data_IF_887433141689
#
_entry.id   IF_887433141689
#
_cell.length_a   1.000
_cell.length_b   1.000
_cell.length_c   1.000
_cell.angle_alpha   90.00
_cell.angle_beta   90.00
_cell.angle_gamma   90.00
#
_symmetry.space_group_name_H-M   'P 1'
#
loop_
_entity.id
_entity.type
_entity.pdbx_description
1 polymer ?
#
# COMPACT_ATOMS: atom_id res chain seq x y z
N UNK A 1 15.41 -13.58 5.89
CA UNK A 1 16.44 -12.34 5.77
C UNK A 1 17.72 -12.82 6.34
N UNK A 2 19.06 -12.32 5.81
CA UNK A 2 19.99 -12.44 6.37
C UNK A 2 20.56 -11.70 7.49
N UNK A 3 21.54 -11.86 8.31
CA UNK A 3 21.54 -11.34 9.01
C UNK A 3 22.74 -10.15 8.23
N UNK A 4 21.73 -8.44 9.02
CA UNK A 4 22.07 -7.12 8.51
C UNK A 4 21.58 -6.86 6.54
N UNK A 5 20.48 -7.58 6.57
CA UNK A 5 20.00 -7.15 5.47
C UNK A 5 18.99 -6.10 5.92
N UNK A 6 18.50 -4.64 5.08
CA UNK A 6 17.70 -3.74 5.33
C UNK A 6 16.25 -4.82 5.51
N UNK A 7 14.61 -4.19 6.16
CA UNK A 7 13.74 -4.71 5.51
C UNK A 7 12.92 -3.33 6.08
N UNK A 8 11.75 -3.50 5.18
CA UNK A 8 10.62 -2.73 5.69
C UNK A 8 9.51 -3.21 5.31
N UNK A 9 8.52 -2.38 6.25
CA UNK A 9 6.88 -3.16 6.52
C UNK A 9 6.14 -2.57 5.95
N UNK A 10 5.15 -2.91 5.06
CA UNK A 10 4.45 -2.10 4.63
C UNK A 10 3.06 -2.20 5.05
N UNK A 11 1.97 -1.14 5.34
CA UNK A 11 0.81 -1.57 6.10
C UNK A 11 -0.20 -0.69 5.19
N UNK A 12 -0.56 -0.77 4.28
CA UNK A 12 -1.88 0.01 3.58
C UNK A 12 -2.90 0.13 4.23
N UNK A 13 -3.95 1.00 4.25
CA UNK A 13 -5.01 1.33 4.44
C UNK A 13 -6.04 2.28 3.78
N UNK A 14 -7.68 2.05 3.48
CA UNK A 14 -8.00 3.11 2.67
C UNK A 14 -8.43 4.08 3.13
N UNK A 15 -8.48 5.54 2.59
CA UNK A 15 -9.07 6.43 3.62
C UNK A 15 -10.74 6.64 3.08
N UNK A 16 -11.58 5.60 3.74
CA UNK A 16 -13.44 5.34 3.42
C UNK A 16 -13.68 5.54 5.15
N UNK A 17 -12.73 5.83 6.24
CA UNK A 17 -13.15 5.70 7.59
C UNK A 17 -12.44 6.37 8.64
N UNK A 18 -12.54 5.68 9.75
CA UNK A 18 -11.75 5.12 10.70
C UNK A 18 -11.37 3.84 11.26
N UNK A 19 -10.22 3.67 12.14
CA UNK A 19 -9.67 2.58 12.36
C UNK A 19 -10.53 1.70 13.31
N UNK A 20 -10.66 0.24 12.86
CA UNK A 20 -11.78 -0.63 13.83
C UNK A 20 -10.77 -1.80 13.92
N UNK A 21 -11.61 -2.17 14.97
CA UNK A 21 -11.12 -4.20 15.50
C UNK A 21 -10.20 -5.26 14.09
N UNK A 22 -10.77 -4.81 13.45
CA UNK A 22 -9.87 -6.02 11.78
C UNK A 22 -8.32 -5.30 11.56
N UNK A 23 -8.66 -4.01 11.44
CA UNK A 23 -6.87 -3.96 11.63
C UNK A 23 -5.98 -3.81 12.72
N UNK A 24 -6.98 -4.34 14.09
CA UNK A 24 -5.63 -4.80 14.94
C UNK A 24 -4.66 -5.39 14.59
N UNK A 25 -4.92 -6.97 14.05
CA UNK A 25 -4.00 -7.82 14.31
C UNK A 25 -2.75 -7.11 13.15
N UNK A 26 -3.13 -7.14 12.48
CA UNK A 26 -2.07 -6.35 11.23
C UNK A 26 -1.02 -5.25 11.87
N UNK A 27 -1.80 -4.38 12.54
CA UNK A 27 -0.77 -3.31 13.42
C UNK A 27 -0.72 -3.76 14.68
N UNK A 28 -0.94 -4.54 15.53
CA UNK A 28 -0.20 -4.96 16.86
C UNK A 28 1.57 -5.84 16.03
N UNK A 29 1.11 -6.82 14.70
CA UNK A 29 2.45 -6.90 14.11
C UNK A 29 3.59 -5.92 13.71
N UNK A 30 2.82 -5.69 12.86
CA UNK A 30 3.72 -4.14 12.68
C UNK A 30 4.71 -3.10 13.50
N UNK A 31 3.55 -3.03 14.68
CA UNK A 31 4.35 -2.22 16.06
C UNK A 31 5.07 -3.15 16.71
N UNK A 32 4.99 -4.31 16.57
CA UNK A 32 5.92 -5.17 17.33
C UNK A 32 7.57 -5.76 16.75
N UNK A 33 7.19 -5.39 15.25
CA UNK A 33 8.61 -5.19 14.35
C UNK A 33 9.28 -4.20 14.40
N UNK A 34 8.38 -2.96 14.30
CA UNK A 34 8.81 -1.51 14.65
C UNK A 34 9.74 -1.33 16.02
N UNK A 35 9.04 -1.93 17.20
CA UNK A 35 9.55 -1.99 18.69
C UNK A 35 11.13 -2.58 18.39
N UNK A 36 11.17 -4.15 18.84
CA UNK A 36 11.69 -5.28 18.74
C UNK A 36 13.03 -5.03 17.84
N UNK A 37 12.63 -4.78 16.41
CA UNK A 37 13.88 -4.47 15.61
C UNK A 37 14.05 -3.62 14.93
N UNK A 38 13.43 -2.27 14.80
CA UNK A 38 13.19 -0.97 14.64
C UNK A 38 13.20 -0.75 13.14
N UNK A 39 12.27 -1.29 12.78
CA UNK A 39 11.90 -1.84 11.27
C UNK A 39 11.15 -0.37 10.64
N UNK A 40 11.87 0.12 9.70
CA UNK A 40 10.84 1.20 9.28
C UNK A 40 8.95 0.53 8.45
N UNK A 41 8.47 1.22 8.91
CA UNK A 41 7.08 0.92 8.52
C UNK A 41 6.55 1.84 7.32
N UNK A 42 5.91 1.39 6.41
CA UNK A 42 5.71 2.58 5.41
C UNK A 42 3.80 2.53 4.87
N UNK A 43 3.24 3.27 5.21
CA UNK A 43 1.70 3.29 5.66
C UNK A 43 1.33 4.35 4.22
N UNK A 44 1.18 3.03 3.25
CA UNK A 44 0.26 3.97 2.19
C UNK A 44 -1.32 4.26 2.46
N UNK A 45 -1.98 5.11 2.30
CA UNK A 45 -3.42 5.94 2.56
C UNK A 45 -3.97 6.23 1.10
N UNK A 46 -4.40 5.17 0.40
CA UNK A 46 -5.11 5.47 -0.39
C UNK A 46 -6.45 5.85 -0.70
N UNK A 47 -6.19 7.31 -0.83
CA UNK A 47 -7.11 8.17 -1.00
C UNK A 47 -8.24 8.40 -2.43
N UNK A 48 -7.15 8.28 -2.93
CA UNK A 48 -7.61 7.80 -4.14
C UNK A 48 -8.47 6.91 -4.64
N UNK A 49 -8.07 5.96 -4.49
CA UNK A 49 -9.13 4.46 -4.41
C UNK A 49 -10.67 4.22 -3.44
N UNK A 50 -10.30 5.24 -2.21
CA UNK A 50 -11.57 5.78 -1.72
C UNK A 50 -12.32 6.70 -2.71
N UNK A 51 -11.73 7.74 -3.45
CA UNK A 51 -12.75 8.33 -4.29
C UNK A 51 -13.11 8.08 -5.39
N UNK A 52 -12.70 6.76 -6.28
CA UNK A 52 -12.56 6.26 -7.53
C UNK A 52 -13.50 5.47 -6.92
N UNK A 53 -13.25 4.03 -6.31
CA UNK A 53 -14.92 3.41 -5.35
C UNK A 53 -15.85 3.96 -5.04
N UNK A 54 -15.90 4.96 -4.92
CA UNK A 54 -17.41 5.71 -4.32
C UNK A 54 -17.37 5.65 -3.17
N UNK A 55 -16.57 5.65 -2.14
CA UNK A 55 -16.42 5.38 -0.60
C UNK A 55 -16.76 6.31 -0.27
N UNK A 56 -16.07 7.74 -0.65
CA UNK A 56 -16.14 8.98 -0.43
C UNK A 56 -16.40 9.55 -1.41
N UNK A 57 -17.49 11.42 -0.80
CA UNK A 57 -18.04 11.89 -1.45
C UNK A 57 -16.85 12.84 -2.23
N UNK A 58 -15.87 13.30 -1.91
CA UNK A 58 -15.26 13.84 -2.57
C UNK A 58 -13.49 13.59 -2.18
N UNK A 59 -12.83 13.98 -3.33
CA UNK A 59 -11.20 13.82 -2.83
C UNK A 59 -10.57 15.11 -1.63
N UNK A 60 -11.50 15.85 -1.48
CA UNK A 60 -11.20 16.67 0.01
C UNK A 60 -11.53 15.95 0.77
N UNK A 61 -12.23 15.25 1.07
CA UNK A 61 -12.99 14.20 2.40
C UNK A 61 -11.98 13.02 2.24
N UNK A 62 -11.74 12.76 1.32
CA UNK A 62 -10.34 11.62 1.39
C UNK A 62 -9.42 12.01 2.04
N UNK A 63 -9.32 13.03 1.80
CA UNK A 63 -7.62 13.89 2.23
C UNK A 63 -7.75 13.70 3.62
N UNK A 64 -9.37 14.44 4.19
CA UNK A 64 -9.52 14.61 5.54
C UNK A 64 -9.68 13.60 6.56
N UNK A 65 -9.84 12.46 5.62
CA UNK A 65 -9.63 10.76 6.12
C UNK A 65 -8.13 10.51 6.86
N UNK A 66 -7.58 10.87 5.14
CA UNK A 66 -5.93 10.11 5.38
C UNK A 66 -5.17 10.94 6.67
N UNK A 67 -5.58 12.11 6.79
CA UNK A 67 -4.88 13.24 7.90
C UNK A 67 -5.35 12.56 8.97
N UNK A 68 -6.98 12.05 9.37
CA UNK A 68 -7.10 11.48 10.49
C UNK A 68 -6.91 10.40 10.90
N UNK A 69 -6.62 9.01 9.49
CA UNK A 69 -5.53 7.59 9.94
C UNK A 69 -3.88 8.24 10.43
N UNK A 70 -3.40 8.94 9.83
CA UNK A 70 -2.09 9.22 9.88
C UNK A 70 -2.07 9.37 11.21
N UNK A 71 -2.75 10.25 11.95
CA UNK A 71 -2.84 10.70 13.32
C UNK A 71 -3.13 9.52 14.26
N UNK A 72 -4.19 8.88 13.91
CA UNK A 72 -4.99 7.61 14.33
C UNK A 72 -3.20 6.40 14.46
N UNK A 73 -2.74 6.26 13.62
CA UNK A 73 -1.52 5.76 13.78
C UNK A 73 -0.20 6.06 14.76
N UNK A 74 -0.10 7.29 15.12
CA UNK A 74 0.48 7.57 15.65
C UNK A 74 0.08 7.26 17.12
N UNK A 75 -1.31 7.97 17.47
CA UNK A 75 -1.99 7.83 18.93
C UNK A 75 -1.91 6.02 18.70
N UNK A 76 -2.21 4.80 18.32
CA UNK A 76 -2.05 3.41 18.46
C UNK A 76 -0.16 3.20 18.93
N UNK A 77 0.47 4.11 18.93
CA UNK A 77 2.14 3.53 19.28
C UNK A 77 3.10 3.40 18.46
N UNK A 78 2.65 3.65 17.01
CA UNK A 78 3.88 4.08 16.19
C UNK A 78 5.39 5.05 16.14
N UNK A 79 5.96 4.54 15.88
CA UNK A 79 7.37 5.75 16.24
C UNK A 79 7.37 6.71 15.26
N UNK A 80 6.84 7.98 15.19
CA UNK A 80 7.03 9.18 14.10
C UNK A 80 8.48 9.12 13.04
N UNK A 81 9.27 8.54 13.80
CA UNK A 81 10.49 8.93 13.28
C UNK A 81 10.89 7.59 12.79
N UNK A 82 10.35 6.78 12.59
CA UNK A 82 10.26 5.40 11.57
C UNK A 82 8.72 5.15 10.85
N UNK A 83 7.83 5.77 10.68
CA UNK A 83 6.79 5.69 10.25
C UNK A 83 6.41 6.88 9.40
N UNK A 84 6.68 6.07 7.80
CA UNK A 84 6.05 7.03 6.36
C UNK A 84 5.05 6.64 6.00
N UNK A 85 4.13 7.86 6.50
CA UNK A 85 3.04 8.20 5.66
C UNK A 85 3.04 8.64 4.33
N UNK A 86 2.64 7.27 3.12
CA UNK A 86 2.29 7.91 1.51
C UNK A 86 0.79 8.20 1.24
N UNK A 87 0.34 9.39 1.30
CA UNK A 87 -0.97 9.79 1.16
C UNK A 87 -1.19 10.37 -0.30
N UNK A 88 -1.87 9.56 -0.93
CA UNK A 88 -1.74 9.55 -3.05
C UNK A 88 -1.78 11.00 -3.40
N UNK A 89 -2.57 11.85 -2.42
CA UNK A 89 -3.24 13.21 -3.20
C UNK A 89 -1.78 14.29 -2.55
N UNK A 90 -1.39 13.71 -1.46
CA UNK A 90 0.46 14.70 -1.36
C UNK A 90 0.94 14.23 -1.87
N UNK A 91 1.89 13.14 -2.24
CA UNK A 91 2.48 12.19 -2.55
C UNK A 91 2.32 11.67 -4.15
N UNK A 92 1.98 12.49 -4.68
CA UNK A 92 1.67 12.54 -6.41
C UNK A 92 2.75 11.97 -7.27
N UNK A 93 4.19 11.80 -6.91
CA UNK A 93 4.94 10.98 -7.26
C UNK A 93 5.19 9.60 -7.08
N UNK A 94 3.90 9.17 -6.36
CA UNK A 94 3.63 7.99 -6.85
C UNK A 94 3.01 7.47 -7.66
N UNK A 95 2.13 8.54 -8.51
CA UNK A 95 1.84 7.98 -9.42
C UNK A 95 2.63 7.36 -10.83
N UNK A 96 3.92 8.47 -10.54
CA UNK A 96 5.44 7.90 -11.62
C UNK A 96 5.88 6.63 -11.68
N UNK A 97 5.60 6.12 -10.56
CA UNK A 97 5.76 4.63 -10.34
C UNK A 97 4.79 4.05 -10.74
N UNK A 98 3.76 4.15 -10.24
CA UNK A 98 2.30 3.28 -10.68
C UNK A 98 2.24 3.08 -12.65
N UNK A 99 2.70 4.43 -13.30
CA UNK A 99 2.77 4.28 -14.15
C UNK A 99 4.20 3.45 -15.10
N UNK A 100 5.23 3.47 -14.49
CA UNK A 100 6.14 2.41 -14.67
C UNK A 100 5.78 1.12 -14.66
N UNK A 101 5.25 0.80 -13.26
CA UNK A 101 4.90 -0.81 -13.18
C UNK A 101 3.30 -1.38 -14.14
N UNK A 102 2.45 -0.30 -14.68
CA UNK A 102 1.65 -0.49 -15.03
C UNK A 102 1.34 -0.81 -16.91
N UNK A 103 2.80 -0.44 -16.95
CA UNK A 103 3.28 -1.78 -18.53
C UNK A 103 3.69 -3.27 -18.05
N UNK A 104 3.92 -3.26 -16.96
CA UNK A 104 4.05 -4.92 -16.51
C UNK A 104 3.13 -6.25 -16.25
N UNK A 105 1.30 -5.20 -16.45
CA UNK A 105 0.47 -5.40 -16.15
C UNK A 105 -0.70 -5.29 -16.97
N UNK A 106 -1.58 -6.46 -17.32
CA UNK A 106 -2.07 -5.89 -18.51
C UNK A 106 -4.02 -6.31 -17.88
N UNK A 107 -4.72 -5.15 -18.79
CA UNK A 107 -6.05 -5.71 -18.44
C UNK A 107 -6.57 -7.04 -17.53
N UNK A 108 -6.90 -8.50 -18.38
CA UNK A 108 -7.27 -9.98 -18.41
C UNK A 108 -6.11 -9.86 -17.20
N UNK A 109 -5.50 -9.73 -16.55
CA UNK A 109 -4.87 -9.99 -15.41
C UNK A 109 -5.25 -9.30 -13.93
N UNK A 110 -5.88 -7.58 -14.32
CA UNK A 110 -6.52 -7.62 -13.28
C UNK A 110 -8.44 -7.81 -13.42
N UNK A 111 -8.64 -7.92 -14.29
CA UNK A 111 -10.38 -8.63 -14.34
C UNK A 111 -10.20 -9.50 -14.02
N UNK A 112 -9.27 -10.77 -13.71
CA UNK A 112 -9.23 -11.73 -13.09
C UNK A 112 -8.94 -11.99 -11.72
N UNK A 113 -8.02 -10.82 -11.21
CA UNK A 113 -7.52 -10.53 -9.77
C UNK A 113 -8.89 -9.78 -9.12
N UNK A 114 -8.92 -8.77 -9.90
CA UNK A 114 -10.48 -7.63 -8.89
C UNK A 114 -11.89 -7.90 -9.58
N UNK A 115 -11.98 -9.26 -10.17
CA UNK A 115 -13.54 -8.95 -10.59
C UNK A 115 -14.00 -7.79 -11.49
N UNK A 116 -13.16 -6.69 -11.62
CA UNK A 116 -13.97 -6.05 -12.55
C UNK A 116 -14.43 -6.29 -14.18
N UNK A 117 -15.36 -5.50 -14.27
CA UNK A 117 -16.37 -5.61 -15.38
C UNK A 117 -15.90 -4.57 -16.47
N UNK A 118 -16.62 -4.34 -17.76
CA UNK A 118 -16.01 -3.32 -18.71
C UNK A 118 -16.59 -2.14 -18.32
N UNK A 119 -17.60 -2.07 -17.17
CA UNK A 119 -18.40 -0.87 -16.56
C UNK A 119 -17.74 -0.32 -15.45
N UNK A 120 -16.83 -1.08 -14.77
CA UNK A 120 -16.32 -0.37 -13.56
C UNK A 120 -15.20 0.82 -14.12
N UNK A 121 -15.33 1.86 -13.22
CA UNK A 121 -14.52 3.19 -13.94
C UNK A 121 -13.31 2.95 -14.19
N UNK A 122 -12.06 4.08 -14.92
CA UNK A 122 -10.68 3.37 -15.62
C UNK A 122 -10.20 3.63 -14.53
N UNK A 123 -10.39 4.65 -13.13
CA UNK A 123 -9.49 4.60 -12.44
C UNK A 123 -9.11 3.15 -11.65
N UNK A 124 -10.39 2.85 -11.56
CA UNK A 124 -10.27 1.71 -10.22
C UNK A 124 -9.14 0.15 -11.78
N UNK A 125 -9.28 0.55 -12.76
CA UNK A 125 -8.82 -0.63 -13.79
C UNK A 125 -7.45 -0.43 -13.38
N UNK A 126 -6.81 1.38 -13.06
CA UNK A 126 -5.55 1.71 -12.90
C UNK A 126 -4.80 1.61 -11.44
N UNK A 127 -6.06 1.65 -10.45
CA UNK A 127 -5.30 1.49 -9.23
C UNK A 127 -4.44 0.36 -9.15
N UNK A 128 -4.55 -1.06 -9.59
CA UNK A 128 -3.45 -2.28 -9.06
C UNK A 128 -2.44 -1.61 -9.51
N UNK A 129 -2.09 -0.42 -10.70
CA UNK A 129 -1.12 -0.14 -10.69
C UNK A 129 -0.27 0.80 -8.89
N UNK A 130 -1.10 1.55 -9.15
CA UNK A 130 -0.91 2.71 -8.04
C UNK A 130 -0.75 1.60 -6.87
N UNK A 131 -1.24 0.07 -5.95
CA UNK A 131 -1.40 -0.06 -4.91
C UNK A 131 0.39 -1.21 -5.32
N UNK A 132 0.42 -1.27 -6.31
CA UNK A 132 2.04 -2.37 -6.57
C UNK A 132 3.02 -1.43 -6.73
N UNK A 133 2.66 0.27 -7.05
CA UNK A 133 3.82 1.00 -6.70
C UNK A 133 3.86 1.56 -5.45
N UNK A 134 2.91 1.40 -4.23
CA UNK A 134 3.16 1.30 -2.45
C UNK A 134 3.58 -0.08 -2.82
N UNK A 135 3.56 -1.30 -2.67
CA UNK A 135 4.01 -2.09 -2.07
C UNK A 135 5.51 -2.11 -2.95
N UNK A 136 6.10 -1.55 -3.67
CA UNK A 136 7.25 -1.92 -4.54
C UNK A 136 8.34 -0.38 -4.01
N UNK A 137 7.55 0.86 -3.25
CA UNK A 137 7.78 2.10 -3.33
C UNK A 137 9.61 1.60 -2.38
N UNK A 138 9.64 1.14 -1.25
CA UNK A 138 10.79 0.84 -0.33
C UNK A 138 11.69 0.32 -1.41
N UNK A 139 11.57 -0.57 -2.21
CA UNK A 139 12.76 -0.98 -3.23
C UNK A 139 13.09 -0.35 -3.89
N UNK A 140 11.98 0.60 -4.84
CA UNK A 140 12.23 1.54 -6.27
C UNK A 140 13.09 2.70 -5.62
N UNK A 141 12.44 3.00 -4.87
CA UNK A 141 12.55 4.81 -4.09
C UNK A 141 14.23 4.49 -3.15
N UNK A 142 14.22 3.59 -2.47
CA UNK A 142 14.80 3.57 -1.12
C UNK A 142 15.88 2.72 -0.99
N UNK A 143 16.23 1.28 -1.92
CA UNK A 143 16.70 0.73 -1.96
C UNK A 143 16.93 -0.88 -0.76
N UNK A 144 15.60 -0.69 -0.26
CA UNK A 144 14.97 -1.88 0.51
C UNK A 144 14.06 -3.02 -0.20
N UNK A 145 15.43 -4.00 -0.19
CA UNK A 145 14.93 -5.09 -1.06
C UNK A 145 13.64 -5.92 -0.41
N UNK A 146 13.86 -6.10 1.18
CA UNK A 146 13.05 -6.65 1.69
C UNK A 146 11.91 -6.11 1.77
N UNK A 147 10.80 -6.15 1.50
CA UNK A 147 9.21 -5.81 2.36
C UNK A 147 8.41 -6.60 2.77
N UNK A 148 8.23 -6.68 3.42
CA UNK A 148 7.21 -7.46 4.38
C UNK A 148 6.19 -7.00 4.36
N UNK A 149 4.88 -7.56 3.53
CA UNK A 149 3.68 -6.96 3.67
C UNK A 149 2.37 -7.80 4.41
N UNK A 150 2.22 -7.23 6.16
CA UNK A 150 1.05 -8.08 6.53
C UNK A 150 -0.25 -7.64 6.60
N UNK A 151 -0.91 -8.97 5.94
CA UNK A 151 -2.39 -8.73 5.12
C UNK A 151 -3.49 -9.56 5.57
N UNK A 152 -4.61 -9.50 5.94
CA UNK A 152 -5.59 -10.48 5.71
C UNK A 152 -5.40 -11.93 4.98
N UNK A 153 -6.18 -12.72 4.95
CA UNK A 153 -6.32 -13.60 3.57
C UNK A 153 -7.25 -13.24 2.22
N UNK A 154 -7.80 -12.28 2.36
CA UNK A 154 -8.96 -11.68 1.44
C UNK A 154 -7.83 -10.31 0.59
N UNK A 155 -7.08 -9.95 0.97
CA UNK A 155 -5.76 -9.33 0.17
C UNK A 155 -4.26 -10.23 -0.73
N UNK A 156 -4.39 -11.31 -0.28
CA UNK A 156 -3.41 -11.71 -0.92
C UNK A 156 -3.41 -12.07 -2.70
N UNK A 157 -4.76 -11.80 -3.44
CA UNK A 157 -4.36 -11.55 -4.45
C UNK A 157 -4.14 -10.35 -5.10
N UNK A 158 -4.22 -9.45 -4.15
CA UNK A 158 -3.83 -8.25 -4.95
C UNK A 158 -1.94 -7.98 -4.53
N UNK A 159 -1.64 -9.02 -3.75
CA UNK A 159 -0.14 -8.72 -3.04
C UNK A 159 0.27 -9.45 -4.13
N UNK A 160 -0.42 -10.56 -4.95
CA UNK A 160 0.52 -11.72 -5.76
C UNK A 160 0.48 -10.94 -6.99
N UNK A 161 -0.32 -10.09 -7.56
CA UNK A 161 -0.02 -8.69 -9.21
C UNK A 161 1.46 -8.15 -8.32
N UNK A 162 1.33 -7.78 -7.73
CA UNK A 162 2.77 -7.02 -6.86
C UNK A 162 3.91 -7.89 -7.35
N UNK A 163 3.45 -9.00 -6.75
CA UNK A 163 4.86 -10.20 -6.82
C UNK A 163 4.96 -10.73 -8.09
N UNK A 164 3.94 -10.49 -8.92
CA UNK A 164 4.29 -10.91 -10.54
C UNK A 164 5.18 -9.52 -11.24
N UNK A 165 4.61 -8.32 -11.25
CA UNK A 165 5.60 -7.31 -11.41
C UNK A 165 6.57 -7.16 -11.45
N UNK A 166 6.83 -7.48 -9.38
CA UNK A 166 8.66 -7.45 -9.10
C UNK A 166 9.10 -8.40 -10.05
N UNK A 167 8.69 -9.85 -10.17
CA UNK A 167 9.35 -10.46 -11.12
C UNK A 167 10.14 -10.00 -12.39
N UNK A 168 9.03 -9.61 -12.97
CA UNK A 168 9.24 -8.76 -14.71
C UNK A 168 10.28 -7.72 -14.45
N UNK A 169 10.15 -7.21 -13.41
CA UNK A 169 11.06 -6.13 -13.05
C UNK A 169 12.41 -6.96 -12.42
N UNK A 170 12.87 -7.78 -12.46
CA UNK A 170 13.99 -8.30 -11.71
C UNK A 170 14.17 -7.95 -10.08
N UNK A 171 13.07 -7.48 -9.28
CA UNK A 171 12.72 -7.04 -8.19
C UNK A 171 13.24 -8.04 -7.01
N UNK A 172 12.81 -7.99 -6.10
CA UNK A 172 12.47 -9.49 -4.66
C UNK A 172 10.95 -9.24 -4.57
N UNK A 173 10.49 -10.01 -4.74
CA UNK A 173 9.27 -10.39 -4.27
C UNK A 173 9.14 -9.77 -2.97
N UNK A 174 7.96 -9.20 -2.84
CA UNK A 174 7.66 -8.64 -1.42
C UNK A 174 6.96 -10.13 -0.18
N UNK A 175 7.41 -10.34 0.74
CA UNK A 175 7.15 -11.46 1.43
C UNK A 175 5.46 -10.90 2.39
#
# INVERSE_FOLDING_TARGET
MKKGEKCAILSGVNASGTLHLGHKVVFDTNLYFQKEYGIPVFVPISDDESYVAGKVESQEQALEFSKKLARQFLAYGFDPKKTYFIIDQIYTNIYNLAIKLSKKVNYSEIKATYGYSPSTNIGLHFYPAIQSAHILFPQEKLGIKNVLVPIGPDEDAHVRVSRDIAERLNLTKPA
#
